data_IF_318533404866
#
_entry.id   IF_318533404866
#
_cell.length_a   1.000
_cell.length_b   1.000
_cell.length_c   1.000
_cell.angle_alpha   90.00
_cell.angle_beta   90.00
_cell.angle_gamma   90.00
#
_symmetry.space_group_name_H-M   'P 1'
#
loop_
_entity.id
_entity.type
_entity.pdbx_description
1 polymer ?
#
# COMPACT_ATOMS: atom_id res chain seq x y z
N UNK A 1 19.04 8.58 -7.20
CA UNK A 1 18.15 7.65 -7.45
C UNK A 1 18.33 7.33 -9.00
N UNK A 2 18.90 5.78 -8.61
CA UNK A 2 18.99 4.70 -10.00
C UNK A 2 17.51 4.26 -10.62
N UNK A 3 16.89 4.88 -11.24
CA UNK A 3 15.39 4.21 -11.71
C UNK A 3 15.33 2.70 -12.82
N UNK A 4 15.67 2.04 -12.69
CA UNK A 4 15.59 0.74 -13.65
C UNK A 4 13.79 0.95 -14.06
N UNK A 5 14.05 1.07 -15.46
CA UNK A 5 12.89 0.60 -15.96
C UNK A 5 12.71 -0.74 -16.87
N UNK A 6 11.76 -1.73 -16.53
CA UNK A 6 11.46 -3.16 -17.29
C UNK A 6 10.15 -2.38 -18.04
N UNK A 7 10.54 -2.79 -19.45
CA UNK A 7 9.62 -2.76 -20.84
C UNK A 7 9.35 -4.13 -20.63
N UNK A 8 7.86 -3.82 -20.82
CA UNK A 8 7.36 -5.59 -21.20
C UNK A 8 7.24 -5.94 -22.73
N UNK A 9 8.29 -6.77 -23.06
CA UNK A 9 8.20 -7.09 -24.88
C UNK A 9 7.24 -7.47 -24.88
N UNK A 10 6.55 -7.28 -26.22
CA UNK A 10 5.95 -7.67 -27.51
C UNK A 10 6.30 -8.76 -28.12
N UNK A 11 5.22 -9.86 -28.72
CA UNK A 11 5.69 -10.54 -29.71
C UNK A 11 4.07 -11.35 -30.12
N UNK A 12 3.87 -11.06 -31.88
CA UNK A 12 2.51 -11.91 -32.27
C UNK A 12 2.96 -12.41 -33.41
N UNK A 13 2.54 -13.38 -34.34
CA UNK A 13 0.67 -14.00 -34.36
C UNK A 13 0.87 -14.97 -34.68
N UNK A 14 -0.40 -15.55 -34.51
CA UNK A 14 -1.59 -16.23 -36.02
C UNK A 14 -2.75 -16.57 -35.12
N UNK A 15 -3.88 -16.78 -36.06
CA UNK A 15 -5.41 -16.87 -36.12
C UNK A 15 -5.85 -17.67 -35.72
N UNK A 16 -7.16 -17.74 -35.13
CA UNK A 16 -8.64 -18.08 -35.65
C UNK A 16 -9.93 -18.20 -34.72
N UNK A 17 -10.72 -17.15 -35.06
CA UNK A 17 -12.08 -17.16 -34.96
C UNK A 17 -12.63 -17.06 -33.49
N UNK A 18 -13.70 -16.30 -32.53
CA UNK A 18 -14.70 -16.34 -32.81
C UNK A 18 -15.31 -14.65 -32.08
N UNK A 19 -15.39 -13.91 -32.28
CA UNK A 19 -16.06 -12.60 -32.84
C UNK A 19 -16.77 -12.06 -30.63
N UNK A 20 -16.82 -10.76 -30.79
CA UNK A 20 -17.40 -10.01 -30.01
C UNK A 20 -17.34 -9.87 -28.15
N UNK A 21 -16.99 -9.20 -27.87
CA UNK A 21 -16.46 -8.59 -26.26
C UNK A 21 -15.20 -8.12 -26.44
N UNK A 22 -14.29 -7.56 -27.02
CA UNK A 22 -12.99 -6.99 -26.29
C UNK A 22 -12.68 -5.51 -27.11
N UNK A 23 -12.82 -4.22 -26.71
CA UNK A 23 -11.71 -4.13 -26.34
C UNK A 23 -11.39 -2.82 -25.20
N UNK A 24 -12.15 -3.51 -24.02
CA UNK A 24 -11.84 -2.24 -23.24
C UNK A 24 -10.82 -3.30 -22.30
N UNK A 25 -10.36 -4.40 -22.43
CA UNK A 25 -9.24 -5.25 -21.48
C UNK A 25 -7.93 -4.96 -21.34
N UNK A 26 -7.19 -4.28 -22.40
CA UNK A 26 -5.79 -4.37 -22.33
C UNK A 26 -4.95 -3.35 -21.21
N UNK A 27 -6.02 -1.97 -21.38
CA UNK A 27 -5.17 -0.60 -20.42
C UNK A 27 -5.30 -1.22 -18.88
N UNK A 28 -6.61 -2.01 -18.39
CA UNK A 28 -6.96 -2.06 -16.98
C UNK A 28 -6.40 -3.69 -16.20
N UNK A 29 -6.58 -4.55 -17.31
CA UNK A 29 -5.83 -5.55 -16.84
C UNK A 29 -4.55 -6.11 -16.56
N UNK A 30 -3.65 -4.73 -16.89
CA UNK A 30 -2.03 -5.29 -16.93
C UNK A 30 -1.44 -4.56 -15.60
N UNK A 31 -2.13 -3.76 -15.21
CA UNK A 31 -2.55 -3.06 -14.04
C UNK A 31 -2.69 -4.22 -12.88
N UNK A 32 -3.94 -4.95 -12.94
CA UNK A 32 -4.37 -5.84 -12.02
C UNK A 32 -3.56 -7.28 -12.52
N UNK A 33 -2.50 -7.67 -12.94
CA UNK A 33 -1.73 -8.48 -12.97
C UNK A 33 -0.66 -8.29 -12.47
N UNK A 34 -0.18 -7.12 -12.43
CA UNK A 34 1.28 -6.01 -12.06
C UNK A 34 0.97 -6.51 -10.37
N UNK A 35 -0.52 -5.93 -10.45
CA UNK A 35 -1.00 -5.90 -8.53
C UNK A 35 -0.81 -7.28 -8.23
N UNK A 36 -1.73 -7.91 -8.97
CA UNK A 36 -1.75 -9.51 -8.41
C UNK A 36 -0.22 -10.59 -8.20
N UNK A 37 0.38 -9.75 -9.28
CA UNK A 37 2.01 -10.28 -8.47
C UNK A 37 2.39 -9.58 -7.79
N UNK A 38 2.27 -8.61 -7.25
CA UNK A 38 3.04 -7.79 -6.10
C UNK A 38 2.02 -8.12 -4.55
N UNK A 39 1.08 -8.69 -4.60
CA UNK A 39 0.28 -9.43 -3.82
C UNK A 39 0.77 -10.56 -3.51
N UNK A 40 1.33 -11.42 -4.36
CA UNK A 40 2.21 -13.06 -4.24
C UNK A 40 3.38 -12.84 -3.26
N UNK A 41 4.19 -11.49 -3.93
CA UNK A 41 5.52 -11.51 -3.20
C UNK A 41 5.29 -10.69 -1.93
N UNK A 42 4.20 -9.60 -1.44
CA UNK A 42 3.49 -9.17 -0.17
C UNK A 42 3.51 -10.54 0.95
N UNK A 43 2.37 -11.62 -0.01
CA UNK A 43 2.20 -12.60 1.01
C UNK A 43 3.82 -13.79 1.34
N UNK A 44 4.51 -13.32 0.54
CA UNK A 44 6.07 -13.95 0.94
C UNK A 44 6.70 -13.21 1.65
N UNK A 45 7.09 -12.04 1.82
CA UNK A 45 7.56 -11.21 2.48
C UNK A 45 7.06 -11.58 4.04
N UNK A 46 5.33 -11.25 3.87
CA UNK A 46 4.68 -11.59 5.46
C UNK A 46 5.30 -12.52 6.19
N UNK A 47 5.32 -13.98 5.06
CA UNK A 47 5.50 -15.00 6.12
C UNK A 47 6.85 -15.44 6.65
N UNK A 48 8.18 -14.75 5.44
CA UNK A 48 9.18 -14.35 5.94
C UNK A 48 9.50 -13.66 7.07
N UNK A 49 8.72 -12.70 6.85
CA UNK A 49 8.36 -11.64 8.44
C UNK A 49 8.80 -12.50 9.68
N UNK A 50 7.70 -13.54 9.43
CA UNK A 50 6.67 -13.99 10.64
C UNK A 50 7.79 -15.36 11.03
N UNK A 51 8.74 -15.47 9.91
CA UNK A 51 9.58 -16.42 10.46
C UNK A 51 10.94 -16.05 11.10
N UNK A 52 11.02 -14.33 10.57
CA UNK A 52 12.11 -13.91 11.25
C UNK A 52 11.73 -13.49 12.94
N UNK A 53 10.09 -12.98 13.18
CA UNK A 53 9.71 -12.45 14.33
C UNK A 53 10.34 -13.73 15.49
N UNK A 54 9.60 -14.96 15.04
CA UNK A 54 10.04 -16.27 15.50
C UNK A 54 11.50 -16.99 16.05
N UNK A 55 12.29 -16.44 15.41
CA UNK A 55 13.63 -15.92 15.79
C UNK A 55 14.36 -15.10 16.42
N UNK A 56 13.09 -13.75 16.73
CA UNK A 56 13.99 -12.17 17.01
C UNK A 56 14.07 -12.87 18.57
N UNK A 57 15.63 -12.25 19.15
CA UNK A 57 15.94 -12.51 20.35
C UNK A 57 15.35 -11.40 21.62
N UNK A 58 14.41 -12.28 22.13
CA UNK A 58 13.62 -11.36 23.24
C UNK A 58 11.99 -11.73 23.17
N UNK A 59 11.67 -12.82 22.26
CA UNK A 59 10.12 -13.25 22.11
C UNK A 59 10.48 -14.29 22.87
N UNK A 60 8.88 -14.83 23.55
CA UNK A 60 9.09 -15.98 24.43
C UNK A 60 8.89 -17.37 23.55
N UNK A 61 10.05 -18.03 23.15
CA UNK A 61 10.16 -19.00 22.05
C UNK A 61 8.83 -19.89 22.14
N UNK A 62 8.48 -20.56 23.38
CA UNK A 62 7.66 -21.59 23.47
C UNK A 62 5.90 -21.24 23.26
N UNK A 63 5.71 -19.92 23.33
CA UNK A 63 4.46 -19.68 22.81
C UNK A 63 3.99 -19.55 20.96
N UNK A 64 5.39 -18.91 21.21
CA UNK A 64 4.83 -18.61 19.52
C UNK A 64 5.51 -20.06 18.53
N UNK A 65 6.35 -20.86 18.99
CA UNK A 65 6.57 -22.18 18.19
C UNK A 65 4.90 -22.88 18.46
N UNK A 66 3.93 -23.06 19.56
CA UNK A 66 2.96 -23.68 19.98
C UNK A 66 1.77 -23.10 19.18
N UNK A 67 1.80 -22.06 18.75
CA UNK A 67 0.64 -21.43 18.00
C UNK A 67 0.94 -20.83 16.57
N UNK A 68 2.27 -21.13 15.87
CA UNK A 68 2.81 -21.82 14.77
C UNK A 68 2.61 -22.97 14.19
N UNK A 69 2.28 -23.89 14.77
CA UNK A 69 2.30 -25.39 15.11
C UNK A 69 0.45 -24.88 14.49
N UNK A 70 0.03 -24.78 15.19
CA UNK A 70 -1.76 -24.78 15.33
C UNK A 70 -2.01 -24.05 14.01
N UNK A 71 -1.44 -22.92 13.42
CA UNK A 71 -1.37 -22.49 11.90
C UNK A 71 -1.22 -23.16 11.14
N UNK A 72 -0.72 -24.57 11.03
CA UNK A 72 -0.03 -25.10 9.58
C UNK A 72 -1.10 -26.17 9.18
N UNK A 73 -2.00 -26.33 9.55
CA UNK A 73 -2.43 -28.28 9.98
C UNK A 73 -4.22 -27.83 9.12
N UNK A 74 -4.08 -26.09 8.53
CA UNK A 74 -6.01 -26.08 8.22
C UNK A 74 -5.93 -25.64 6.97
N UNK A 75 -4.72 -24.96 6.15
CA UNK A 75 -5.33 -24.03 5.26
C UNK A 75 -5.07 -24.69 3.59
N UNK A 76 -6.21 -24.83 3.21
CA UNK A 76 -6.35 -25.30 1.93
C UNK A 76 -6.91 -23.96 0.86
N UNK A 77 -5.85 -23.45 0.15
CA UNK A 77 -6.38 -21.61 -0.55
C UNK A 77 -6.67 -22.49 -2.05
N UNK A 78 -8.44 -21.97 -1.80
CA UNK A 78 -9.13 -21.52 -3.70
C UNK A 78 -9.94 -20.70 -3.03
N UNK A 79 -9.03 -20.01 -4.13
CA UNK A 79 -10.76 -18.77 -5.19
C UNK A 79 -9.63 -17.45 -5.40
N UNK A 80 -10.24 -17.14 -6.13
CA UNK A 80 -10.03 -15.92 -7.40
C UNK A 80 -10.59 -14.37 -7.12
N UNK A 81 -10.86 -14.08 -6.08
CA UNK A 81 -10.73 -12.66 -5.59
C UNK A 81 -9.64 -11.82 -4.99
N UNK A 82 -9.62 -10.45 -5.23
CA UNK A 82 -8.94 -10.22 -4.20
C UNK A 82 -8.81 -9.72 -2.92
N UNK A 83 -9.84 -10.38 -2.56
CA UNK A 83 -10.02 -10.46 -1.10
C UNK A 83 -8.90 -11.66 -0.23
N UNK A 84 -8.44 -12.42 -1.32
CA UNK A 84 -8.26 -13.80 -0.86
C UNK A 84 -6.54 -13.71 -0.67
N UNK A 85 -5.49 -12.17 -0.57
CA UNK A 85 -4.27 -12.36 -0.14
C UNK A 85 -4.56 -12.12 1.15
N UNK A 86 -5.33 -11.20 1.87
CA UNK A 86 -5.40 -11.27 2.98
C UNK A 86 -5.95 -12.08 3.83
N UNK A 87 -6.82 -12.71 3.46
CA UNK A 87 -7.82 -13.78 4.18
C UNK A 87 -7.15 -15.34 3.55
N UNK A 88 -5.95 -15.79 3.31
CA UNK A 88 -5.12 -16.84 2.78
C UNK A 88 -4.08 -17.02 3.76
N UNK A 89 -4.04 -15.91 4.94
CA UNK A 89 -3.70 -16.51 6.47
C UNK A 89 -4.80 -16.64 6.88
N UNK A 90 -5.03 -18.17 7.18
CA UNK A 90 -5.55 -19.26 7.71
C UNK A 90 -6.11 -18.03 9.52
N UNK A 91 -6.85 -18.69 10.29
CA UNK A 91 -7.49 -18.40 11.55
C UNK A 91 -5.79 -17.97 12.88
N UNK A 92 -4.97 -18.52 11.93
CA UNK A 92 -3.01 -17.65 12.97
C UNK A 92 -3.18 -15.97 12.83
N UNK A 93 -3.29 -15.27 13.64
CA UNK A 93 -3.16 -13.81 13.81
C UNK A 93 -1.82 -13.67 13.24
N UNK A 94 -1.98 -12.52 12.45
CA UNK A 94 -0.87 -11.67 11.58
C UNK A 94 -0.11 -10.74 13.06
N UNK A 95 1.12 -11.35 12.94
CA UNK A 95 1.66 -11.00 13.95
C UNK A 95 3.14 -10.33 13.58
N UNK A 96 3.06 -8.57 14.72
CA UNK A 96 4.02 -7.59 13.58
C UNK A 96 4.25 -7.16 15.41
N UNK A 97 5.63 -6.47 14.93
CA UNK A 97 6.52 -5.39 16.27
C UNK A 97 5.61 -4.13 15.84
N UNK A 98 5.20 -3.72 18.18
CA UNK A 98 4.34 -2.80 17.83
C UNK A 98 4.97 -1.75 18.80
N UNK A 99 6.82 -2.24 19.46
CA UNK A 99 7.13 -1.15 19.91
C UNK A 99 7.06 -1.38 21.20
N UNK A 100 7.71 -0.65 22.34
CA UNK A 100 7.46 -0.91 23.63
C UNK A 100 5.98 -0.03 23.89
N UNK A 101 4.91 -0.64 23.89
CA UNK A 101 3.55 -0.07 24.07
C UNK A 101 3.52 -0.06 25.65
N UNK A 102 4.16 -0.95 26.66
CA UNK A 102 3.67 -0.77 27.95
C UNK A 102 4.93 -0.14 28.50
N UNK A 103 5.91 -0.04 27.81
CA UNK A 103 7.21 0.96 29.03
C UNK A 103 8.27 0.21 29.65
N UNK A 104 8.67 -1.29 29.30
CA UNK A 104 9.39 -1.41 30.46
C UNK A 104 10.21 -2.18 29.66
N UNK A 105 11.34 -1.29 28.77
CA UNK A 105 11.93 -1.17 27.42
C UNK A 105 12.31 -2.62 26.84
N UNK A 106 11.33 -3.31 26.45
CA UNK A 106 10.98 -4.68 25.38
C UNK A 106 10.07 -4.04 24.54
N UNK A 107 10.42 -4.69 23.33
CA UNK A 107 9.25 -4.44 22.25
C UNK A 107 8.03 -5.88 22.37
N UNK A 108 6.95 -4.57 22.03
CA UNK A 108 5.69 -5.58 22.00
C UNK A 108 5.28 -6.17 20.79
N UNK A 109 4.29 -6.93 20.75
CA UNK A 109 3.78 -7.37 19.24
C UNK A 109 2.26 -6.76 19.19
N UNK A 110 1.82 -6.73 17.98
CA UNK A 110 0.54 -6.56 17.78
C UNK A 110 0.02 -7.69 17.24
N UNK A 111 -1.02 -8.34 17.54
CA UNK A 111 -1.52 -9.41 16.72
C UNK A 111 -2.94 -9.24 16.38
N UNK A 112 -3.16 -9.52 14.97
CA UNK A 112 -4.20 -9.58 14.51
C UNK A 112 -5.10 -10.62 13.76
N UNK A 113 -6.43 -10.78 14.21
CA UNK A 113 -6.99 -11.68 14.07
C UNK A 113 -8.22 -11.47 13.29
N UNK A 114 -8.71 -11.98 12.30
CA UNK A 114 -9.66 -11.98 11.44
C UNK A 114 -10.60 -13.28 11.40
N UNK A 115 -12.16 -12.89 12.14
CA UNK A 115 -12.97 -14.22 12.15
C UNK A 115 -13.21 -14.00 10.29
N UNK A 116 -13.37 -15.40 10.37
CA UNK A 116 -13.89 -15.75 9.20
C UNK A 116 -15.36 -16.08 9.01
N UNK A 117 -16.28 -16.55 10.16
CA UNK A 117 -17.68 -16.57 10.48
C UNK A 117 -18.58 -15.79 10.49
N UNK A 118 -19.04 -15.10 9.65
CA UNK A 118 -20.65 -14.21 9.53
C UNK A 118 -19.28 -12.91 8.86
N UNK A 119 -20.23 -11.30 9.40
CA UNK A 119 -19.96 -9.78 9.06
C UNK A 119 -18.37 -10.19 9.76
N UNK A 120 -17.59 -10.11 8.90
CA UNK A 120 -15.83 -10.18 9.47
C UNK A 120 -15.39 -9.31 10.49
N UNK A 121 -14.76 -9.71 11.65
CA UNK A 121 -14.42 -8.75 12.75
C UNK A 121 -12.88 -8.87 12.39
N UNK A 122 -12.46 -7.86 12.65
CA UNK A 122 -10.88 -7.54 12.92
C UNK A 122 -10.93 -7.35 14.25
N UNK A 123 -9.72 -8.67 14.98
CA UNK A 123 -9.52 -8.32 16.56
C UNK A 123 -8.05 -8.10 16.56
N UNK A 124 -7.96 -6.92 17.00
CA UNK A 124 -6.51 -6.70 17.64
C UNK A 124 -6.15 -6.63 19.14
N UNK A 125 -5.09 -7.31 19.02
CA UNK A 125 -4.32 -7.55 20.21
C UNK A 125 -2.84 -7.00 20.61
N UNK A 126 -3.15 -6.29 21.52
CA UNK A 126 -1.05 -5.58 21.82
C UNK A 126 -0.86 -6.96 22.65
N UNK A 127 0.07 -7.16 22.64
CA UNK A 127 1.06 -8.67 23.55
C UNK A 127 2.78 -7.82 24.40
N UNK A 128 2.24 -8.26 25.57
CA UNK A 128 3.96 -7.66 26.37
C UNK A 128 4.72 -8.35 25.31
N UNK A 129 6.07 -8.10 25.29
CA UNK A 129 6.86 -8.94 24.49
C UNK A 129 7.94 -9.56 25.94
N UNK A 130 7.50 -9.34 26.48
CA UNK A 130 8.37 -9.99 27.97
C UNK A 130 7.31 -11.30 28.76
N UNK A 131 6.32 -11.54 28.45
CA UNK A 131 5.59 -12.54 29.14
C UNK A 131 4.48 -12.28 27.78
N UNK A 132 4.56 -12.15 26.93
CA UNK A 132 2.97 -12.59 25.71
C UNK A 132 1.66 -12.16 26.59
N UNK A 133 1.57 -11.41 27.44
CA UNK A 133 0.30 -10.81 28.25
C UNK A 133 -0.39 -10.09 27.38
N UNK A 134 -2.03 -10.16 27.18
CA UNK A 134 -2.32 -8.89 26.48
C UNK A 134 -2.45 -8.32 27.53
N UNK A 135 -1.80 -6.66 26.52
CA UNK A 135 -2.39 -5.30 27.24
C UNK A 135 -3.45 -4.11 27.20
N UNK A 136 -4.02 -4.61 26.16
CA UNK A 136 -5.05 -4.30 25.02
C UNK A 136 -5.64 -5.41 24.13
N UNK A 137 -7.49 -5.39 23.82
CA UNK A 137 -7.69 -5.65 22.83
C UNK A 137 -8.98 -4.73 22.52
N UNK A 138 -8.57 -4.65 21.05
CA UNK A 138 -9.42 -3.86 19.85
C UNK A 138 -10.12 -4.71 18.93
N UNK A 139 -11.66 -4.79 19.34
CA UNK A 139 -12.98 -5.71 18.25
C UNK A 139 -13.36 -4.56 17.31
N UNK A 140 -12.83 -4.91 15.86
CA UNK A 140 -13.25 -4.15 14.95
C UNK A 140 -14.53 -4.85 14.29
N UNK A 141 -15.46 -4.07 14.15
CA UNK A 141 -16.67 -5.08 12.94
C UNK A 141 -16.19 -4.31 11.35
N UNK A 142 -15.95 -5.13 10.93
CA UNK A 142 -15.56 -4.91 9.00
C UNK A 142 -17.11 -5.49 8.30
N UNK A 143 -17.46 -4.03 7.77
CA UNK A 143 -18.58 -4.31 7.25
C UNK A 143 -18.20 -4.86 5.80
N UNK A 144 -19.20 -5.27 5.38
CA UNK A 144 -19.28 -6.09 4.18
C UNK A 144 -18.51 -4.87 3.02
N UNK A 145 -17.47 -5.24 1.97
CA UNK A 145 -17.16 -4.79 1.25
C UNK A 145 -16.30 -3.53 1.85
N UNK A 146 -15.45 -3.29 2.67
CA UNK A 146 -14.67 -2.78 3.16
C UNK A 146 -13.54 -3.80 3.38
N UNK A 147 -12.03 -3.25 3.76
CA UNK A 147 -10.76 -4.05 3.88
C UNK A 147 -9.93 -2.84 4.93
N UNK A 148 -10.48 -3.75 5.90
CA UNK A 148 -9.39 -3.26 7.18
C UNK A 148 -8.10 -3.88 7.56
N UNK A 149 -7.09 -3.14 7.22
CA UNK A 149 -5.71 -3.24 7.55
C UNK A 149 -5.04 -2.68 8.68
N UNK A 150 -4.34 -3.29 9.47
CA UNK A 150 -3.91 -2.81 11.03
C UNK A 150 -2.28 -2.92 11.06
N UNK A 151 -1.64 -1.49 11.44
CA UNK A 151 -0.38 -1.38 10.99
C UNK A 151 0.15 -0.64 12.97
N UNK A 152 1.36 -1.29 13.37
CA UNK A 152 1.99 -0.26 14.09
C UNK A 152 2.47 0.75 13.41
N UNK A 153 2.17 1.96 14.40
CA UNK A 153 2.84 2.75 13.75
C UNK A 153 2.67 3.66 14.91
N UNK A 154 4.16 4.61 15.06
CA UNK A 154 3.83 5.62 16.09
C UNK A 154 2.05 6.71 16.04
N UNK A 155 1.36 7.15 16.87
CA UNK A 155 0.25 7.45 16.59
C UNK A 155 0.35 8.22 18.55
N UNK A 156 0.00 9.78 18.11
CA UNK A 156 -0.55 10.36 19.46
C UNK A 156 0.59 11.37 20.04
N UNK A 157 1.11 11.09 20.60
CA UNK A 157 2.60 12.05 20.88
C UNK A 157 3.64 11.41 19.91
N UNK A 158 4.71 12.37 19.68
CA UNK A 158 5.66 11.70 18.56
C UNK A 158 6.58 10.43 19.16
N UNK A 159 6.93 9.56 18.63
CA UNK A 159 7.54 8.34 18.76
C UNK A 159 6.73 7.34 20.33
N UNK A 160 5.08 7.87 20.46
CA UNK A 160 5.02 7.09 20.99
C UNK A 160 4.03 5.72 20.00
N UNK A 161 4.54 4.46 21.18
CA UNK A 161 3.82 2.75 20.09
C UNK A 161 2.25 3.31 19.72
N UNK A 162 1.76 2.90 18.56
CA UNK A 162 0.29 3.00 18.30
C UNK A 162 0.14 1.93 17.36
N UNK A 163 -0.99 2.40 16.84
CA UNK A 163 -1.37 1.48 15.74
C UNK A 163 -2.45 2.30 15.00
N UNK A 164 -2.09 2.67 13.67
CA UNK A 164 -3.39 2.63 12.62
C UNK A 164 -3.87 1.87 12.46
N UNK A 165 -5.00 2.33 12.12
CA UNK A 165 -6.10 1.13 11.10
C UNK A 165 -6.36 2.21 9.42
N UNK A 166 -6.30 1.19 8.95
CA UNK A 166 -7.04 1.93 7.57
C UNK A 166 -8.10 0.40 7.47
N UNK A 167 -9.17 1.64 7.10
CA UNK A 167 -10.40 0.98 6.57
C UNK A 167 -10.75 1.59 5.45
N UNK A 168 -10.66 0.67 4.26
CA UNK A 168 -10.68 1.13 2.80
C UNK A 168 -12.07 0.37 2.82
N UNK A 169 -13.15 1.40 2.12
CA UNK A 169 -14.14 0.92 1.88
C UNK A 169 -15.15 1.09 0.24
N UNK A 170 -15.49 -0.02 -0.80
CA UNK A 170 -16.38 0.16 -1.77
C UNK A 170 -18.03 0.21 -1.56
N UNK A 171 -18.29 1.18 -2.42
CA UNK A 171 -20.14 1.11 -2.14
C UNK A 171 -20.52 1.40 -4.11
N UNK A 172 -21.16 0.66 -4.95
CA UNK A 172 -21.97 1.06 -5.58
C UNK A 172 -23.58 1.77 -6.07
N UNK A 173 -23.73 2.15 -5.24
CA UNK A 173 -25.27 2.93 -5.48
C UNK A 173 -25.46 3.69 -6.72
N UNK A 174 -26.43 2.91 -8.06
CA UNK A 174 -26.83 3.94 -8.68
C UNK A 174 -26.16 3.98 -9.95
N UNK A 175 -25.04 3.36 -10.02
CA UNK A 175 -23.82 2.78 -11.00
C UNK A 175 -22.61 3.86 -10.79
N UNK A 176 -22.11 4.50 -9.41
CA UNK A 176 -21.55 5.14 -9.39
C UNK A 176 -21.12 4.65 -8.10
N UNK A 177 -19.54 4.32 -8.07
CA UNK A 177 -18.80 3.49 -7.25
C UNK A 177 -18.33 4.32 -6.21
N UNK A 178 -18.15 4.53 -4.94
CA UNK A 178 -17.95 5.66 -3.67
C UNK A 178 -16.85 4.89 -3.11
N UNK A 179 -15.50 5.20 -3.13
CA UNK A 179 -14.56 4.41 -2.69
C UNK A 179 -14.28 5.41 -1.54
N UNK A 180 -14.19 4.97 -0.33
CA UNK A 180 -13.62 5.66 1.13
C UNK A 180 -12.42 4.91 1.27
N UNK A 181 -11.60 5.87 2.26
CA UNK A 181 -10.33 5.44 2.98
C UNK A 181 -10.66 5.91 4.48
N UNK A 182 -10.64 5.52 5.81
CA UNK A 182 -11.37 6.10 6.65
C UNK A 182 -9.62 5.51 7.19
N UNK A 183 -9.09 6.41 8.28
CA UNK A 183 -7.56 6.10 8.64
C UNK A 183 -8.07 6.48 10.31
N UNK A 184 -7.65 5.82 11.33
CA UNK A 184 -7.92 5.96 13.02
C UNK A 184 -6.49 5.59 13.71
N UNK A 185 -6.16 6.61 14.34
CA UNK A 185 -4.90 6.43 15.18
C UNK A 185 -5.47 5.69 16.32
N UNK A 186 -4.51 4.60 17.15
CA UNK A 186 -4.99 4.08 18.05
C UNK A 186 -3.45 3.97 18.51
N UNK A 187 -3.80 4.78 19.91
CA UNK A 187 -2.80 4.86 21.57
C UNK A 187 -2.17 3.41 22.03
N UNK A 188 -1.39 3.44 22.69
CA UNK A 188 -1.12 2.82 23.36
C UNK A 188 -1.95 1.89 24.68
N UNK A 189 -3.30 2.50 24.38
CA UNK A 189 -4.20 1.71 25.26
C UNK A 189 -5.35 0.90 24.10
N UNK A 190 -5.03 0.68 23.08
CA UNK A 190 -5.94 0.53 22.31
C UNK A 190 -6.93 1.57 21.79
N UNK A 191 -7.27 2.61 22.64
CA UNK A 191 -8.19 3.73 22.47
C UNK A 191 -7.59 4.97 20.85
N UNK A 192 -8.92 4.84 19.99
CA UNK A 192 -8.85 6.04 19.26
C UNK A 192 -8.42 7.45 20.16
N UNK A 193 -7.12 8.02 18.80
CA UNK A 193 -7.10 9.23 19.08
C UNK A 193 -7.26 10.07 18.53
N UNK A 194 -7.40 9.85 16.83
CA UNK A 194 -7.84 10.75 15.96
C UNK A 194 -8.19 9.78 14.82
N UNK A 195 -9.40 10.14 13.99
CA UNK A 195 -9.86 9.82 12.62
C UNK A 195 -9.68 10.62 11.71
N UNK A 196 -9.24 10.27 9.91
CA UNK A 196 -9.27 11.03 9.06
C UNK A 196 -10.14 10.14 8.00
N UNK A 197 -10.50 10.93 7.08
CA UNK A 197 -11.59 10.66 6.27
C UNK A 197 -11.39 10.91 4.44
N UNK A 198 -10.91 10.57 3.89
CA UNK A 198 -10.99 10.66 2.70
C UNK A 198 -11.94 9.91 1.51
N UNK A 199 -12.13 10.30 0.34
CA UNK A 199 -13.26 9.28 -0.25
C UNK A 199 -13.51 10.32 -1.84
N UNK A 200 -13.78 9.12 -2.77
CA UNK A 200 -13.96 9.67 -3.99
C UNK A 200 -14.55 9.03 -4.92
N UNK A 201 -15.32 9.32 -5.89
CA UNK A 201 -16.28 8.54 -6.82
C UNK A 201 -15.28 8.00 -8.27
N UNK A 202 -16.22 7.07 -8.70
CA UNK A 202 -15.63 6.18 -10.16
C UNK A 202 -16.96 5.87 -10.77
N UNK A 203 -17.05 6.28 -11.85
CA UNK A 203 -18.22 6.63 -12.44
C UNK A 203 -17.56 6.09 -14.00
N UNK A 204 -18.18 4.48 -14.58
CA UNK A 204 -17.65 3.67 -15.54
C UNK A 204 -19.81 3.72 -16.17
N UNK A 205 -19.62 4.34 -17.31
CA UNK A 205 -20.68 4.44 -18.48
C UNK A 205 -20.43 4.13 -19.78
N UNK A 206 -21.22 3.76 -20.64
CA UNK A 206 -21.24 3.65 -21.76
C UNK A 206 -20.88 4.86 -22.80
N UNK A 207 -20.62 6.29 -21.86
CA UNK A 207 -20.12 7.39 -22.33
C UNK A 207 -18.52 7.60 -21.92
N UNK A 208 -18.74 6.69 -21.19
CA UNK A 208 -16.82 6.87 -20.82
C UNK A 208 -16.56 6.55 -19.40
N UNK A 209 -15.11 6.97 -18.51
CA UNK A 209 -14.76 6.88 -17.89
C UNK A 209 -14.61 7.92 -16.68
N UNK A 210 -14.70 7.99 -15.32
CA UNK A 210 -14.29 8.98 -14.89
C UNK A 210 -14.16 8.75 -12.77
N UNK A 211 -12.86 9.43 -12.74
CA UNK A 211 -12.84 9.21 -11.24
C UNK A 211 -12.46 10.63 -10.62
N UNK A 212 -13.02 10.75 -9.71
CA UNK A 212 -12.68 11.85 -8.51
C UNK A 212 -12.55 11.71 -7.54
N UNK A 213 -11.16 12.58 -7.44
CA UNK A 213 -10.57 12.11 -6.04
C UNK A 213 -10.49 10.99 -4.71
N UNK A 214 -10.01 10.18 -6.00
CA UNK A 214 -10.51 8.63 -5.40
C UNK A 214 -9.18 8.77 -4.09
N UNK A 215 -8.94 8.19 -3.28
CA UNK A 215 -7.65 8.35 -2.56
C UNK A 215 -7.17 6.63 -2.61
N UNK A 216 -5.83 6.96 -3.09
CA UNK A 216 -4.89 6.12 -3.39
C UNK A 216 -3.81 5.97 -2.27
N UNK A 217 -3.55 4.19 -2.01
CA UNK A 217 -2.34 4.12 -0.97
C UNK A 217 -1.37 3.86 -1.80
N UNK A 218 0.01 4.82 -1.36
CA UNK A 218 1.22 4.97 -2.20
C UNK A 218 1.70 3.80 -2.20
N UNK A 219 1.85 3.05 -0.78
CA UNK A 219 3.10 2.55 -0.66
C UNK A 219 2.65 1.21 0.29
N UNK A 220 2.65 0.17 -0.41
CA UNK A 220 2.97 -1.04 0.29
C UNK A 220 3.82 -1.13 1.92
N UNK A 221 3.38 -1.71 2.43
CA UNK A 221 3.49 -1.69 4.09
C UNK A 221 4.77 -2.44 4.59
N UNK A 222 5.93 -1.87 3.74
CA UNK A 222 7.32 -2.31 4.15
C UNK A 222 7.40 -1.67 5.45
N UNK A 223 7.22 -2.14 6.87
CA UNK A 223 7.45 -1.57 8.27
C UNK A 223 8.89 -1.35 8.80
N UNK A 224 9.88 -0.83 7.83
CA UNK A 224 11.25 -0.46 8.00
C UNK A 224 10.97 0.88 7.92
N UNK A 225 9.88 1.42 8.03
CA UNK A 225 10.15 3.29 7.71
C UNK A 225 10.52 4.03 9.15
N UNK A 226 11.18 4.99 8.56
CA UNK A 226 11.71 5.79 9.72
C UNK A 226 10.53 7.15 9.18
N UNK A 227 9.62 7.37 10.49
CA UNK A 227 8.72 8.08 10.38
C UNK A 227 7.11 7.75 10.69
N UNK A 228 6.39 8.13 11.08
CA UNK A 228 5.11 8.04 11.79
C UNK A 228 4.28 7.87 10.40
N UNK A 229 4.62 8.19 9.32
CA UNK A 229 4.06 9.39 8.10
C UNK A 229 3.15 7.77 7.10
N UNK A 230 2.11 7.92 6.47
CA UNK A 230 1.91 7.23 5.70
C UNK A 230 1.48 8.08 4.11
N UNK A 231 2.17 7.90 2.99
CA UNK A 231 1.68 8.30 1.66
C UNK A 231 0.62 7.68 0.94
N UNK A 232 0.22 8.86 0.80
CA UNK A 232 -1.49 9.25 0.43
C UNK A 232 -1.27 9.63 -1.37
N UNK A 233 -2.39 9.32 -1.89
CA UNK A 233 -3.02 10.51 -3.67
C UNK A 233 -3.85 10.61 -3.39
N UNK A 234 -4.61 11.38 -4.19
CA UNK A 234 -6.13 11.36 -4.92
C UNK A 234 -5.61 11.74 -5.79
N UNK A 235 -6.67 10.74 -6.56
CA UNK A 235 -6.19 10.49 -8.23
C UNK A 235 -7.68 10.95 -8.73
N UNK A 236 -7.54 12.09 -9.99
CA UNK A 236 -8.97 12.30 -10.73
C UNK A 236 -8.51 12.14 -11.99
N UNK A 237 -9.54 11.21 -13.01
CA UNK A 237 -9.53 10.30 -14.05
C UNK A 237 -10.07 10.68 -15.01
N UNK A 238 -10.25 11.48 -16.63
CA UNK A 238 -11.60 10.91 -17.48
C UNK A 238 -11.15 10.88 -18.33
N UNK A 239 -11.79 9.72 -19.23
CA UNK A 239 -11.81 9.32 -20.42
C UNK A 239 -13.14 9.57 -21.37
N UNK A 240 -13.26 10.15 -22.33
CA UNK A 240 -14.28 10.02 -22.93
C UNK A 240 -14.25 8.77 -24.37
N UNK A 241 -15.61 8.21 -24.16
CA UNK A 241 -15.41 7.16 -24.94
C UNK A 241 -15.47 7.42 -26.64
N UNK A 242 -14.39 7.61 -27.22
CA UNK A 242 -14.57 7.82 -29.06
C UNK A 242 -14.92 6.72 -29.74
N UNK A 243 -15.57 6.97 -30.41
CA UNK A 243 -16.34 5.72 -31.57
C UNK A 243 -15.21 6.08 -32.97
N UNK A 244 -14.76 6.99 -32.95
CA UNK A 244 -13.86 7.57 -33.78
C UNK A 244 -11.95 7.44 -33.93
N UNK A 245 -11.80 6.76 -32.72
CA UNK A 245 -10.59 5.98 -32.91
C UNK A 245 -9.37 6.88 -32.01
N UNK A 246 -9.55 7.58 -30.85
CA UNK A 246 -8.54 8.19 -29.64
C UNK A 246 -9.62 8.25 -29.32
N UNK A 247 -9.22 7.47 -27.46
CA UNK A 247 -9.60 8.19 -26.41
C UNK A 247 -8.42 9.21 -25.66
N UNK A 248 -8.74 10.19 -25.60
CA UNK A 248 -8.19 11.19 -24.79
C UNK A 248 -8.72 11.07 -23.11
N UNK A 249 -7.49 10.20 -22.16
CA UNK A 249 -7.13 10.20 -20.92
C UNK A 249 -6.72 11.42 -20.81
N UNK A 250 -7.38 12.44 -19.82
CA UNK A 250 -6.62 13.36 -18.56
C UNK A 250 -6.81 12.80 -17.34
N UNK A 251 -6.28 12.60 -16.77
CA UNK A 251 -5.97 12.26 -15.21
C UNK A 251 -4.78 13.51 -14.49
N UNK A 252 -5.00 13.47 -12.90
CA UNK A 252 -3.85 13.98 -12.24
C UNK A 252 -3.94 13.17 -10.87
N UNK A 253 -2.80 13.22 -10.46
CA UNK A 253 -2.57 12.91 -9.41
C UNK A 253 -2.14 13.63 -8.44
N UNK A 254 -2.66 14.20 -7.28
CA UNK A 254 -2.52 15.08 -5.80
C UNK A 254 -1.97 14.00 -5.02
N UNK A 255 -0.16 14.40 -4.48
CA UNK A 255 0.08 13.62 -3.24
C UNK A 255 -0.13 14.37 -2.10
N UNK A 256 -0.12 13.53 -1.19
CA UNK A 256 -0.45 13.54 0.46
C UNK A 256 0.23 12.79 1.00
N UNK A 257 0.58 13.79 2.34
CA UNK A 257 1.42 12.65 3.56
C UNK A 257 -0.36 12.74 4.95
N UNK A 258 -0.52 11.68 5.48
CA UNK A 258 -0.85 11.57 6.87
C UNK A 258 0.45 11.32 7.73
N UNK A 259 -0.02 12.51 8.18
CA UNK A 259 0.87 12.45 9.63
C UNK A 259 0.02 11.71 10.78
N UNK A 260 0.52 10.10 11.22
CA UNK A 260 -0.59 9.58 11.92
C UNK A 260 -0.15 10.21 13.63
N UNK A 261 1.10 10.52 14.13
CA UNK A 261 0.90 11.23 14.98
C UNK A 261 -0.57 11.93 15.48
N UNK A 262 -0.57 13.04 14.31
CA UNK A 262 -1.62 13.79 14.76
C UNK A 262 -2.92 13.20 14.08
N UNK A 263 -2.89 12.51 12.80
CA UNK A 263 -3.78 12.23 12.13
C UNK A 263 -4.06 13.59 10.73
N UNK A 264 -3.29 14.52 10.51
CA UNK A 264 -3.33 15.40 9.44
C UNK A 264 -2.91 15.42 8.21
N UNK A 265 -3.63 15.55 7.41
CA UNK A 265 -3.65 14.96 5.56
C UNK A 265 -2.62 16.61 5.39
N UNK A 266 -1.06 16.89 4.70
CA UNK A 266 -1.03 17.30 4.24
C UNK A 266 -0.33 17.50 2.83
N UNK A 267 -0.84 18.45 1.60
CA UNK A 267 -0.17 18.02 0.15
C UNK A 267 0.87 17.95 0.08
N UNK A 268 1.38 17.30 -0.28
CA UNK A 268 2.91 17.36 -0.81
C UNK A 268 2.99 17.88 -2.69
N UNK A 269 3.37 19.33 -2.32
CA UNK A 269 3.89 20.09 -3.42
C UNK A 269 2.70 20.20 -4.99
N UNK A 270 3.11 20.33 -5.84
CA UNK A 270 2.10 20.34 -6.83
C UNK A 270 1.07 19.19 -7.62
N UNK A 271 0.17 19.13 -7.81
CA UNK A 271 -0.30 17.71 -8.71
C UNK A 271 0.29 17.76 -10.08
N UNK A 272 0.52 16.55 -10.32
CA UNK A 272 0.89 15.72 -11.37
C UNK A 272 -0.19 15.74 -12.71
N UNK A 273 -0.14 16.09 -13.95
CA UNK A 273 -1.39 16.24 -14.87
C UNK A 273 -0.81 15.22 -15.74
N UNK A 274 -1.63 14.17 -16.36
CA UNK A 274 -1.03 13.16 -17.26
C UNK A 274 -2.41 14.20 -18.15
N UNK A 275 -1.54 13.85 -19.95
CA UNK A 275 -3.12 13.75 -21.01
C UNK A 275 -3.17 12.41 -21.49
N UNK A 276 -1.87 11.51 -21.09
CA UNK A 276 -1.59 10.10 -21.95
C UNK A 276 -2.08 8.78 -21.25
N UNK A 277 -1.81 8.98 -19.88
CA UNK A 277 -2.41 7.59 -18.99
C UNK A 277 -2.57 7.87 -17.34
N UNK A 278 -2.24 7.78 -17.19
CA UNK A 278 -2.44 7.61 -15.34
C UNK A 278 -1.12 7.75 -14.40
N UNK A 279 -0.76 8.67 -13.80
CA UNK A 279 0.45 8.59 -13.05
C UNK A 279 0.11 8.12 -11.93
N UNK A 280 1.47 7.29 -11.80
CA UNK A 280 1.63 6.16 -10.67
C UNK A 280 2.70 6.49 -9.60
N UNK A 281 1.88 6.66 -8.33
CA UNK A 281 2.98 7.24 -7.29
C UNK A 281 3.74 6.06 -6.56
N UNK A 282 5.11 6.04 -5.97
CA UNK A 282 5.72 5.21 -5.27
C UNK A 282 6.43 5.44 -4.06
N UNK A 283 6.41 5.09 -3.23
CA UNK A 283 7.95 5.34 -2.47
C UNK A 283 9.22 5.32 -2.74
N UNK A 284 10.09 6.20 -2.59
CA UNK A 284 11.21 6.33 -3.18
C UNK A 284 12.72 5.81 -2.14
N UNK A 285 12.19 6.02 -0.50
CA UNK A 285 13.07 6.06 0.73
C UNK A 285 13.56 7.21 0.68
N UNK A 286 14.39 7.62 1.71
CA UNK A 286 14.63 8.70 1.99
C UNK A 286 15.83 9.37 1.15
N UNK A 287 15.51 9.67 -0.15
CA UNK A 287 17.07 10.63 -1.00
C UNK A 287 16.90 11.94 -0.54
N UNK A 288 15.83 12.87 0.02
CA UNK A 288 16.33 14.05 0.70
C UNK A 288 17.04 14.66 1.85
N UNK A 289 17.06 13.10 3.00
CA UNK A 289 17.62 13.02 3.88
C UNK A 289 17.18 13.64 5.09
N UNK A 290 15.98 13.61 5.21
CA UNK A 290 15.12 14.34 6.34
C UNK A 290 14.36 13.57 6.61
N UNK A 291 14.62 12.08 6.94
CA UNK A 291 14.44 11.06 7.66
C UNK A 291 12.94 10.25 7.39
N UNK A 292 12.22 10.64 6.06
CA UNK A 292 10.87 10.27 5.56
C UNK A 292 11.18 10.09 4.35
N UNK A 293 10.04 8.57 4.34
CA UNK A 293 9.91 8.12 2.47
C UNK A 293 9.64 9.53 1.75
N UNK A 294 10.39 9.78 0.56
CA UNK A 294 10.07 10.39 -0.50
C UNK A 294 9.04 10.04 -1.63
N UNK A 295 8.40 11.07 -2.67
CA UNK A 295 7.85 9.86 -3.67
C UNK A 295 8.43 10.44 -4.71
N UNK A 296 8.04 9.27 -5.74
CA UNK A 296 8.71 9.23 -7.48
C UNK A 296 6.88 8.91 -7.77
N UNK A 297 6.47 9.62 -8.68
CA UNK A 297 5.57 9.77 -9.19
C UNK A 297 5.97 9.52 -11.03
N UNK A 298 5.59 8.84 -11.85
CA UNK A 298 6.11 8.47 -13.07
C UNK A 298 4.39 9.11 -13.60
N UNK A 299 4.87 9.77 -14.69
CA UNK A 299 3.50 10.28 -15.51
C UNK A 299 4.05 10.09 -16.83
N UNK A 300 2.93 8.77 -17.57
CA UNK A 300 3.31 8.33 -18.84
C UNK A 300 2.84 9.69 -19.28
N UNK A 301 3.95 9.90 -20.42
CA UNK A 301 4.06 11.33 -21.55
C UNK A 301 4.69 12.39 -20.96
N UNK A 302 4.74 12.42 -19.96
CA UNK A 302 5.51 13.62 -19.05
C UNK A 302 6.73 13.66 -18.63
N UNK A 303 7.55 12.29 -18.27
CA UNK A 303 8.54 11.95 -17.54
C UNK A 303 8.18 11.44 -15.80
N UNK A 304 9.37 11.54 -15.39
CA UNK A 304 9.51 11.04 -13.78
C UNK A 304 9.68 12.39 -12.94
N UNK A 305 8.85 12.46 -11.66
CA UNK A 305 9.16 13.31 -11.22
C UNK A 305 8.87 12.64 -9.45
N UNK A 306 10.37 13.14 -8.95
CA UNK A 306 11.08 12.84 -7.51
C UNK A 306 10.75 14.27 -6.68
N UNK A 307 9.51 14.00 -5.09
CA UNK A 307 8.85 14.60 -4.67
C UNK A 307 9.67 14.53 -3.01
N UNK A 308 10.19 15.80 -2.57
CA UNK A 308 10.64 14.93 -0.87
C UNK A 308 9.57 14.63 0.23
N UNK A 309 9.51 13.86 0.82
CA UNK A 309 8.19 13.74 1.61
C UNK A 309 7.62 14.81 2.32
N UNK A 310 8.49 15.37 3.05
CA UNK A 310 8.09 16.75 3.56
C UNK A 310 7.01 17.45 3.55
N UNK A 311 7.70 18.18 2.18
CA UNK A 311 6.86 19.17 1.87
C UNK A 311 6.33 19.06 0.24
N UNK A 312 7.34 18.14 0.05
CA UNK A 312 6.58 18.08 -1.78
C UNK A 312 7.69 18.84 -2.84
N UNK A 313 8.21 19.35 -2.17
CA UNK A 313 9.55 20.21 -3.29
C UNK A 313 10.07 19.31 -4.05
N UNK A 314 10.63 20.06 -5.33
CA UNK A 314 10.77 18.91 -6.38
C UNK A 314 12.78 18.38 -5.92
N UNK A 315 13.28 17.37 -5.68
CA UNK A 315 14.33 16.21 -5.48
C UNK A 315 15.02 16.39 -6.79
N UNK A 316 14.15 16.01 -7.71
CA UNK A 316 14.40 15.46 -9.50
C UNK A 316 13.63 15.95 -10.15
N UNK A 317 13.32 16.14 -11.44
CA UNK A 317 12.27 15.76 -12.51
C UNK A 317 13.14 15.30 -13.84
N UNK A 318 12.53 14.34 -14.43
CA UNK A 318 12.82 14.31 -15.79
C UNK A 318 11.79 13.96 -16.75
N UNK A 319 11.66 15.06 -17.60
CA UNK A 319 10.62 15.31 -18.45
C UNK A 319 11.07 15.04 -20.07
N UNK A 320 12.33 14.83 -20.18
CA UNK A 320 12.52 14.38 -21.58
C UNK A 320 12.52 12.74 -21.97
N UNK A 321 11.80 11.86 -20.36
CA UNK A 321 11.81 10.36 -20.90
C UNK A 321 10.41 9.91 -21.29
N UNK A 322 10.14 9.75 -22.09
CA UNK A 322 8.48 9.31 -22.35
C UNK A 322 8.50 7.90 -21.72
N UNK A 323 7.49 7.62 -20.92
CA UNK A 323 7.51 7.00 -20.17
C UNK A 323 5.91 5.98 -20.66
N UNK A 324 6.22 4.47 -21.13
CA UNK A 324 5.12 4.27 -21.53
C UNK A 324 3.95 3.73 -20.59
N UNK A 325 2.96 3.57 -20.74
CA UNK A 325 1.74 3.19 -19.90
C UNK A 325 2.25 2.45 -18.88
N UNK A 326 1.95 2.21 -17.65
CA UNK A 326 2.11 0.86 -16.80
C UNK A 326 3.43 0.70 -16.31
N UNK A 327 4.21 1.92 -16.85
CA UNK A 327 6.12 1.70 -16.11
C UNK A 327 5.71 2.45 -14.62
N UNK A 328 6.50 1.78 -13.74
CA UNK A 328 7.01 2.22 -12.66
C UNK A 328 8.07 2.49 -12.27
N UNK A 329 8.30 3.31 -11.01
CA UNK A 329 9.59 3.64 -10.28
C UNK A 329 10.35 2.56 -9.39
N UNK A 330 11.07 1.90 -8.93
CA UNK A 330 11.55 0.85 -7.81
C UNK A 330 12.79 1.59 -7.89
N UNK A 331 13.18 1.52 -6.37
CA UNK A 331 14.21 1.88 -5.28
C UNK A 331 15.70 0.84 -5.68
N UNK A 332 16.75 1.36 -6.40
CA UNK A 332 17.34 0.55 -6.82
C UNK A 332 18.72 -0.28 -5.42
N UNK A 333 17.99 0.57 -4.62
CA UNK A 333 18.80 0.01 -3.50
C UNK A 333 20.29 1.45 -3.51
N UNK A 334 20.98 1.10 -2.20
CA UNK A 334 22.91 1.30 -2.48
C UNK A 334 23.53 1.19 -3.27
N UNK A 335 23.82 2.28 -4.48
CA UNK A 335 24.88 1.71 -5.55
C UNK A 335 26.11 2.09 -4.59
N UNK A 336 26.67 1.23 -4.69
CA UNK A 336 27.97 1.28 -4.08
C UNK A 336 28.59 1.60 -5.12
N UNK A 337 29.57 2.46 -5.30
CA UNK A 337 30.31 2.69 -6.93
C UNK A 337 31.50 0.80 -7.00
N UNK A 338 31.37 0.53 -7.59
CA UNK A 338 32.84 -0.15 -7.69
C UNK A 338 33.70 0.39 -7.76
N UNK A 339 34.17 -0.55 -6.70
CA UNK A 339 35.58 -0.19 -5.80
C UNK A 339 36.53 -0.45 -7.16
N UNK A 340 37.10 1.04 -7.61
CA UNK A 340 37.85 1.19 -8.80
C UNK A 340 39.14 0.37 -8.20
N UNK A 341 39.34 -0.41 -9.25
CA UNK A 341 40.57 -0.99 -9.06
C UNK A 341 41.99 0.20 -8.61
N UNK A 342 42.60 0.34 -7.82
CA UNK A 342 43.94 1.14 -7.20
C UNK A 342 44.51 1.07 -8.64
N UNK A 343 44.61 2.34 -9.47
CA UNK A 343 45.47 2.75 -10.58
C UNK A 343 46.92 2.22 -10.20
N UNK A 344 47.76 1.53 -10.70
CA UNK A 344 49.22 1.17 -10.27
C UNK A 344 49.46 2.23 -10.99
N UNK A 345 50.21 3.46 -9.80
CA UNK A 345 51.06 4.70 -10.48
C UNK A 345 52.93 3.38 -10.22
#
# INVERSE_FOLDING_TARGET
VVVQLRASAGGAPVALAKDLVRPFASGVMAPLAAYLASERDAASAVMARQADLLVHPGLPRPSVMAEAATARDGATVTSNSSTTVAVAAAPAGLLELAGDVNRDGVEDVLESRYDGTGPSTLTLYARGGKRGGVLWTRKITVTQNHFDIALPLPTGAASTPGVLVLDIATSTPGGTTTETMNATGLGRTGKTLWTHRESGTITNTSSGFSMRHVPELVRQLNGTTRGADLLLARLDASSTASTTGSDTTTSSLTPYRLNTTAGRLTQLGATVTSTTGVPFPASAGDPSGDHLDDLVITDPGTGVHARSGVDGHALWDNTSLTVNDGAFAQQAGPVTPAAGRPRRQ
#
